data_IF_194464776373
#
_entry.id   IF_194464776373
#
_cell.length_a   1.000
_cell.length_b   1.000
_cell.length_c   1.000
_cell.angle_alpha   90.00
_cell.angle_beta   90.00
_cell.angle_gamma   90.00
#
_symmetry.space_group_name_H-M   'P 1'
#
loop_
_entity.id
_entity.type
_entity.pdbx_description
1 polymer ?
#
# COMPACT_ATOMS: atom_id res chain seq x y z
N UNK A 1 25.57 1.45 -8.70
CA UNK A 1 24.21 1.62 -9.00
C UNK A 1 23.73 1.05 -8.00
N UNK A 2 23.85 0.78 -6.75
CA UNK A 2 23.05 0.19 -5.95
C UNK A 2 22.49 1.51 -4.97
N UNK A 3 23.42 2.41 -4.74
CA UNK A 3 22.80 3.93 -4.41
C UNK A 3 21.72 4.42 -5.19
N UNK A 4 21.27 4.64 -6.84
CA UNK A 4 20.41 4.90 -7.45
C UNK A 4 19.57 4.53 -7.06
N UNK A 5 19.42 2.75 -6.53
CA UNK A 5 18.08 2.41 -6.36
C UNK A 5 17.75 2.49 -4.95
N UNK A 6 18.68 3.02 -4.29
CA UNK A 6 18.21 3.27 -3.03
C UNK A 6 17.57 4.44 -2.78
N UNK A 7 17.81 5.20 -3.71
CA UNK A 7 17.61 6.91 -3.59
C UNK A 7 16.19 7.20 -4.54
N UNK A 8 15.78 6.07 -5.32
CA UNK A 8 14.47 6.08 -6.39
C UNK A 8 13.08 6.18 -5.35
N UNK A 9 12.25 6.25 -6.16
CA UNK A 9 11.06 6.47 -5.25
C UNK A 9 10.27 5.42 -5.17
N UNK A 10 9.77 4.74 -3.92
CA UNK A 10 8.97 3.09 -3.92
C UNK A 10 7.92 3.62 -4.16
N UNK A 11 7.14 2.42 -4.82
CA UNK A 11 5.94 2.27 -4.41
C UNK A 11 5.53 1.48 -3.97
N UNK A 12 3.99 1.82 -3.29
CA UNK A 12 3.19 0.69 -2.34
C UNK A 12 2.28 0.62 -2.83
N UNK A 13 1.52 -0.68 -2.95
CA UNK A 13 0.49 -0.86 -3.35
C UNK A 13 -0.46 -1.43 -2.27
N UNK A 14 -1.65 -1.09 -1.45
CA UNK A 14 -2.39 -1.26 -0.70
C UNK A 14 -3.42 -1.80 -1.36
N UNK A 15 -3.97 -3.48 -0.92
CA UNK A 15 -5.43 -3.82 -1.44
C UNK A 15 -6.24 -3.18 -0.14
N UNK A 16 -7.50 -3.22 -0.37
CA UNK A 16 -8.37 -2.84 0.77
C UNK A 16 -10.04 -3.18 0.55
N UNK A 17 -10.50 -4.18 1.62
CA UNK A 17 -11.56 -5.17 1.35
C UNK A 17 -12.51 -4.05 2.69
N UNK A 18 -13.90 -4.39 1.99
CA UNK A 18 -15.18 -4.13 2.97
C UNK A 18 -15.13 -5.22 4.01
N UNK A 19 -15.96 -5.32 4.48
CA UNK A 19 -16.43 -6.20 6.22
C UNK A 19 -16.76 -7.44 5.65
N UNK A 20 -17.09 -7.95 4.55
CA UNK A 20 -17.94 -8.96 4.15
C UNK A 20 -16.98 -10.13 3.98
N UNK A 21 -17.31 -11.30 5.32
CA UNK A 21 -16.37 -12.36 4.83
C UNK A 21 -16.39 -12.80 3.63
N UNK A 22 -15.13 -13.67 3.85
CA UNK A 22 -14.86 -14.00 1.70
C UNK A 22 -13.66 -15.65 2.34
N UNK A 23 -14.30 -16.72 2.26
CA UNK A 23 -13.41 -17.99 2.19
C UNK A 23 -13.76 -18.31 1.06
N UNK A 24 -12.90 -18.79 0.37
CA UNK A 24 -12.61 -19.67 -1.67
C UNK A 24 -11.60 -20.33 -1.02
N UNK A 25 -11.22 -21.15 -2.31
CA UNK A 25 -9.98 -21.80 -2.73
C UNK A 25 -9.01 -20.88 -3.24
N UNK A 26 -7.80 -21.01 -1.92
CA UNK A 26 -6.67 -19.97 -1.53
C UNK A 26 -6.89 -18.62 -1.41
N UNK A 27 -8.12 -18.82 -0.94
CA UNK A 27 -8.27 -17.52 -0.45
C UNK A 27 -9.33 -17.49 0.99
N UNK A 28 -8.18 -17.15 1.99
CA UNK A 28 -9.22 -17.95 3.48
C UNK A 28 -9.84 -16.72 4.04
N UNK A 29 -9.73 -15.35 3.75
CA UNK A 29 -10.05 -14.47 4.21
C UNK A 29 -9.57 -13.18 3.69
N UNK A 30 -10.39 -11.71 4.02
CA UNK A 30 -9.85 -10.64 4.03
C UNK A 30 -8.72 -9.86 3.91
N UNK A 31 -7.94 -10.72 4.48
CA UNK A 31 -6.63 -10.27 4.52
C UNK A 31 -5.64 -10.99 3.34
N UNK A 32 -6.16 -12.65 3.03
CA UNK A 32 -5.55 -12.74 1.80
C UNK A 32 -5.94 -12.26 0.39
N UNK A 33 -7.17 -11.73 0.69
CA UNK A 33 -8.01 -11.05 -0.75
C UNK A 33 -7.22 -9.99 -0.65
N UNK A 34 -7.14 -8.84 0.03
CA UNK A 34 -6.72 -7.76 -0.01
C UNK A 34 -4.91 -7.73 -0.65
N UNK A 35 -4.18 -8.89 -0.06
CA UNK A 35 -2.57 -9.04 -0.82
C UNK A 35 -2.53 -9.88 -1.99
N UNK A 36 -3.24 -10.24 -2.28
CA UNK A 36 -3.72 -11.41 -3.86
C UNK A 36 -4.03 -9.73 -4.49
N UNK A 37 -4.49 -8.85 -4.41
CA UNK A 37 -4.94 -8.08 -5.20
C UNK A 37 -4.29 -6.85 -5.45
N UNK A 38 -3.36 -6.33 -4.15
CA UNK A 38 -2.23 -5.79 -4.16
C UNK A 38 -1.10 -6.64 -5.19
N UNK A 39 -1.36 -7.78 -4.87
CA UNK A 39 0.15 -8.58 -5.68
C UNK A 39 -0.23 -8.50 -7.26
N UNK A 40 -1.70 -8.47 -7.56
CA UNK A 40 -2.09 -8.63 -9.01
C UNK A 40 -1.64 -7.24 -9.93
N UNK A 41 -1.95 -6.30 -8.95
CA UNK A 41 -1.40 -4.63 -9.22
C UNK A 41 0.23 -4.27 -9.72
N UNK A 42 0.95 -4.98 -8.62
CA UNK A 42 1.59 -4.70 -8.51
C UNK A 42 2.69 -5.99 -9.63
N UNK A 43 2.30 -6.65 -10.11
CA UNK A 43 2.43 -7.74 -11.05
C UNK A 43 2.23 -7.05 -12.46
N UNK A 44 1.11 -5.79 -12.66
CA UNK A 44 0.56 -5.17 -13.58
C UNK A 44 1.61 -4.55 -13.85
N UNK A 45 1.97 -3.46 -12.53
CA UNK A 45 2.70 -2.20 -12.94
C UNK A 45 4.60 -2.76 -13.54
N UNK A 46 4.72 -3.76 -13.07
CA UNK A 46 6.15 -4.87 -13.48
C UNK A 46 6.27 -5.03 -15.14
N UNK A 47 5.16 -5.83 -15.44
CA UNK A 47 5.03 -7.10 -16.90
C UNK A 47 4.62 -5.54 -17.66
N UNK A 48 3.19 -4.77 -17.11
CA UNK A 48 2.58 -4.06 -18.30
C UNK A 48 3.37 -2.67 -18.43
N UNK A 49 3.92 -1.77 -17.27
CA UNK A 49 4.36 -0.69 -17.67
C UNK A 49 5.57 -0.65 -17.19
N UNK A 50 6.44 -1.66 -16.77
CA UNK A 50 7.57 -1.42 -16.99
C UNK A 50 8.42 -0.97 -15.60
N UNK A 51 6.92 -0.90 -14.51
CA UNK A 51 7.99 -0.27 -13.06
C UNK A 51 8.94 -1.75 -13.03
N UNK A 52 10.06 -0.98 -12.05
CA UNK A 52 11.60 -1.76 -12.08
C UNK A 52 10.57 -2.32 -10.75
N UNK A 53 10.92 -3.78 -10.15
CA UNK A 53 10.23 -4.46 -9.23
C UNK A 53 10.97 -3.96 -7.93
N UNK A 54 12.37 -3.58 -8.10
CA UNK A 54 12.94 -3.33 -6.26
C UNK A 54 12.04 -2.12 -6.38
N UNK A 55 11.52 -1.28 -7.00
CA UNK A 55 11.09 -0.31 -6.48
C UNK A 55 9.07 -0.57 -5.81
N UNK A 56 8.74 -1.79 -5.98
CA UNK A 56 7.49 -1.88 -6.13
C UNK A 56 7.33 -3.15 -4.45
N UNK A 57 5.81 -2.76 -3.71
CA UNK A 57 6.02 -3.35 -2.95
C UNK A 57 3.99 -3.70 -2.47
N UNK A 58 3.97 -4.89 -2.01
CA UNK A 58 2.24 -5.25 -2.02
C UNK A 58 2.01 -5.52 -1.09
N UNK A 59 1.16 -4.94 0.14
CA UNK A 59 0.60 -5.13 1.02
C UNK A 59 -1.13 -4.85 1.05
N UNK A 60 -1.63 -5.88 2.22
CA UNK A 60 -2.89 -6.35 1.94
C UNK A 60 -3.42 -5.52 3.68
N UNK A 61 -4.34 -4.67 3.26
CA UNK A 61 -4.74 -4.21 4.75
C UNK A 61 -5.96 -4.95 5.41
N UNK A 62 -6.36 -6.18 4.70
CA UNK A 62 -8.08 -6.34 4.73
C UNK A 62 -9.14 -5.24 4.69
N UNK A 63 -9.53 -5.73 5.69
CA UNK A 63 -10.95 -4.60 6.18
C UNK A 63 -10.90 -3.87 7.24
N UNK A 64 -9.06 -3.58 7.45
CA UNK A 64 -9.20 -2.86 8.74
C UNK A 64 -8.87 -1.24 8.09
N UNK A 65 -9.09 -0.67 7.04
CA UNK A 65 -8.59 0.32 6.96
C UNK A 65 -9.49 1.07 5.70
N UNK A 66 -10.61 1.25 6.45
CA UNK A 66 -12.39 1.57 5.56
C UNK A 66 -12.00 2.97 5.78
N UNK A 67 -12.78 3.70 4.51
CA UNK A 67 -13.05 5.04 3.96
C UNK A 67 -13.92 5.55 4.76
N UNK A 68 -15.23 4.61 4.54
CA UNK A 68 -16.14 4.93 4.90
C UNK A 68 -16.63 3.70 5.55
N UNK A 69 -18.33 4.26 5.96
CA UNK A 69 -18.90 2.72 6.90
C UNK A 69 -19.06 1.55 5.97
N UNK A 70 -19.57 0.15 6.48
CA UNK A 70 -19.85 -0.66 5.68
C UNK A 70 -21.50 -1.03 5.92
N UNK A 71 -22.09 -0.32 6.49
CA UNK A 71 -23.50 -0.04 6.25
C UNK A 71 -24.44 -0.18 5.24
N UNK A 72 -23.76 0.65 4.30
CA UNK A 72 -24.61 0.55 2.47
C UNK A 72 -23.72 0.18 1.45
N UNK A 73 -24.22 -0.14 0.64
CA UNK A 73 -23.47 -1.16 -0.54
C UNK A 73 -22.69 -0.26 -0.91
N UNK A 74 -22.93 1.21 -1.39
CA UNK A 74 -22.39 2.11 -1.36
C UNK A 74 -20.46 2.25 -0.56
N UNK A 75 -20.79 2.25 0.57
CA UNK A 75 -19.80 2.34 1.65
C UNK A 75 -18.96 1.15 1.20
N UNK A 76 -19.55 0.42 1.23
CA UNK A 76 -19.17 -1.48 1.07
C UNK A 76 -17.56 -1.25 -0.12
N UNK A 77 -18.66 -0.64 -1.21
CA UNK A 77 -18.00 -0.65 -2.40
C UNK A 77 -16.69 0.42 -2.51
N UNK A 78 -16.54 2.03 -1.72
CA UNK A 78 -15.71 2.44 -1.76
C UNK A 78 -14.28 2.05 -1.00
N UNK A 79 -15.27 0.74 -0.02
CA UNK A 79 -13.90 0.48 1.23
C UNK A 79 -13.06 -0.60 0.35
N UNK A 80 -13.75 -1.00 -1.01
CA UNK A 80 -13.25 -2.00 -1.67
C UNK A 80 -11.93 -1.67 -3.16
N UNK A 81 -10.86 -1.02 -2.69
CA UNK A 81 -10.15 -0.37 -3.36
C UNK A 81 -9.00 -0.80 -3.38
N UNK A 82 -7.76 -0.49 -4.10
CA UNK A 82 -6.62 -0.59 -4.09
C UNK A 82 -5.74 0.67 -4.38
N UNK A 83 -4.85 1.33 -3.50
CA UNK A 83 -4.61 2.03 -3.04
C UNK A 83 -3.15 2.21 -3.79
N UNK A 84 -2.62 3.21 -4.28
CA UNK A 84 -1.21 3.49 -4.58
C UNK A 84 -0.38 4.54 -4.10
N UNK A 85 0.64 4.02 -3.44
CA UNK A 85 1.45 5.47 -2.35
C UNK A 85 2.89 5.19 -2.72
N UNK A 86 3.35 6.60 -3.58
CA UNK A 86 4.77 6.70 -4.23
C UNK A 86 5.10 7.62 -2.82
N UNK A 87 6.20 6.96 -2.31
CA UNK A 87 7.08 7.52 -1.30
C UNK A 87 7.63 8.46 -2.01
N UNK A 88 8.49 9.59 -1.05
CA UNK A 88 9.82 10.16 -1.37
C UNK A 88 10.87 9.46 -1.42
N UNK A 89 12.03 9.82 -2.41
CA UNK A 89 12.98 9.09 -2.16
C UNK A 89 13.87 9.54 -1.23
N UNK A 90 14.84 8.81 -0.96
CA UNK A 90 15.21 8.73 0.51
C UNK A 90 16.16 9.72 1.11
N UNK A 91 16.55 10.37 -0.21
CA UNK A 91 17.18 12.02 0.16
C UNK A 91 15.97 12.97 0.38
N UNK A 92 15.09 12.87 -0.22
CA UNK A 92 14.02 13.63 0.30
C UNK A 92 13.22 13.62 1.43
N UNK A 93 13.55 12.40 2.05
CA UNK A 93 12.47 11.66 3.25
C UNK A 93 13.67 12.36 4.29
N UNK A 94 15.14 12.37 3.96
CA UNK A 94 15.80 12.65 5.24
C UNK A 94 15.97 14.05 5.09
N UNK A 95 15.99 14.84 4.34
CA UNK A 95 16.07 16.20 4.06
C UNK A 95 14.51 16.90 4.96
N UNK A 96 12.78 15.91 4.96
CA UNK A 96 11.87 16.69 5.65
C UNK A 96 12.39 16.08 7.15
N UNK A 97 12.92 14.81 7.60
CA UNK A 97 13.32 14.67 8.65
C UNK A 97 14.21 15.67 9.22
N UNK A 98 15.12 16.00 8.85
CA UNK A 98 15.72 17.26 9.14
C UNK A 98 15.56 18.30 9.46
N UNK A 99 14.33 18.89 8.98
CA UNK A 99 13.31 20.31 8.89
C UNK A 99 12.44 20.23 10.10
N UNK A 100 11.89 18.87 10.26
CA UNK A 100 11.11 18.82 11.54
C UNK A 100 11.40 17.75 12.44
N UNK A 101 12.21 18.44 13.25
CA UNK A 101 12.39 17.61 13.86
C UNK A 101 11.67 16.83 15.65
N UNK A 102 10.76 17.81 15.45
CA UNK A 102 9.79 17.46 16.15
C UNK A 102 8.54 16.86 15.77
N UNK A 103 8.22 16.98 14.69
CA UNK A 103 7.36 15.57 14.10
C UNK A 103 7.94 14.51 13.62
N UNK A 104 9.43 14.24 13.83
CA UNK A 104 10.11 13.04 13.69
C UNK A 104 10.39 12.34 15.03
N UNK A 105 10.33 12.93 16.50
CA UNK A 105 10.26 12.56 17.31
C UNK A 105 9.24 11.94 17.69
N UNK A 106 7.82 12.17 17.18
CA UNK A 106 6.56 12.35 17.27
C UNK A 106 6.67 10.61 16.42
N UNK A 107 6.95 10.66 15.60
CA UNK A 107 6.57 9.80 14.69
C UNK A 107 7.95 8.60 14.80
N UNK A 108 8.63 8.63 15.82
CA UNK A 108 9.74 7.96 16.34
C UNK A 108 8.95 6.93 17.48
N UNK A 109 7.91 7.68 18.21
CA UNK A 109 6.79 6.95 19.10
C UNK A 109 6.08 6.23 18.93
N UNK A 110 5.74 6.04 17.39
CA UNK A 110 4.93 5.19 16.99
C UNK A 110 5.69 3.89 16.79
#
# INVERSE_FOLDING_TARGET
RGLGDVYKRQVLVEGNTDNVPISRTNIRNNWDLSALRASSVVQELQNKYGVDPKRLSAAGRGEYNPITDNDSELGKQRNRRTQIIVTPRLDQFLELIDKAPEAEGEAATE
#
